data_IF_409115165487
#
_entry.id   IF_409115165487
#
_cell.length_a   1.000
_cell.length_b   1.000
_cell.length_c   1.000
_cell.angle_alpha   90.00
_cell.angle_beta   90.00
_cell.angle_gamma   90.00
#
_symmetry.space_group_name_H-M   'P 1'
#
loop_
_entity.id
_entity.type
_entity.pdbx_description
1 polymer ?
#
# COMPACT_ATOMS: atom_id res chain seq x y z
N UNK A 1 -0.44 7.26 4.22
CA UNK A 1 -0.11 6.57 2.58
C UNK A 1 0.61 5.49 3.31
N UNK A 2 0.52 4.58 2.36
CA UNK A 2 1.00 3.21 2.73
C UNK A 2 2.46 3.48 1.54
N UNK A 3 4.02 3.05 2.15
CA UNK A 3 4.87 3.54 1.28
C UNK A 3 5.80 2.07 1.58
N UNK A 4 6.28 1.75 0.43
CA UNK A 4 7.58 0.67 0.54
C UNK A 4 8.96 0.94 1.53
N UNK A 5 8.80 2.27 1.29
CA UNK A 5 10.26 2.89 2.05
C UNK A 5 9.72 4.11 2.76
N UNK A 6 10.72 4.74 3.86
CA UNK A 6 9.77 6.48 4.02
C UNK A 6 11.00 6.75 4.01
N UNK A 7 12.33 6.75 2.93
CA UNK A 7 13.11 7.52 2.74
C UNK A 7 13.21 9.54 2.42
N UNK A 8 13.81 10.20 2.45
CA UNK A 8 13.70 11.61 2.82
C UNK A 8 13.32 11.97 1.38
N UNK A 9 13.40 11.33 -0.29
CA UNK A 9 12.13 11.26 -1.18
C UNK A 9 10.88 11.25 -1.22
N UNK A 10 10.74 10.06 -0.86
CA UNK A 10 9.21 10.18 -0.38
C UNK A 10 8.78 10.50 -0.17
N UNK A 11 9.63 11.42 1.82
CA UNK A 11 8.56 12.36 2.64
C UNK A 11 8.55 12.82 1.95
N UNK A 12 9.66 13.85 1.60
CA UNK A 12 9.17 15.22 0.68
C UNK A 12 8.56 15.45 -0.68
N UNK A 13 7.77 14.42 -1.28
CA UNK A 13 6.57 14.41 -2.37
C UNK A 13 5.78 14.31 -1.39
N UNK A 14 5.03 13.57 -0.27
CA UNK A 14 3.80 13.85 0.58
C UNK A 14 3.61 15.27 1.31
N UNK A 15 2.71 15.84 1.53
CA UNK A 15 1.92 16.53 2.54
C UNK A 15 2.40 16.24 3.66
N UNK A 16 2.79 17.04 5.08
CA UNK A 16 3.20 17.00 6.32
C UNK A 16 2.13 16.81 7.36
N UNK A 17 1.15 16.77 6.40
CA UNK A 17 -0.32 15.80 7.28
C UNK A 17 -0.67 14.87 7.21
N UNK A 18 0.11 14.19 6.02
CA UNK A 18 -0.20 12.82 5.88
C UNK A 18 0.55 11.48 6.53
N UNK A 19 0.45 10.85 7.80
CA UNK A 19 0.83 9.72 8.39
C UNK A 19 1.23 9.10 7.14
N UNK A 20 2.85 7.89 7.33
CA UNK A 20 3.15 6.95 6.94
C UNK A 20 2.97 5.59 7.47
N UNK A 21 2.91 4.96 6.76
CA UNK A 21 2.52 3.59 7.04
C UNK A 21 3.79 2.60 6.24
N UNK A 22 4.89 1.88 6.88
CA UNK A 22 5.72 1.51 5.54
C UNK A 22 5.25 -0.27 5.75
N UNK A 23 5.09 -0.50 4.36
CA UNK A 23 4.62 -1.84 3.83
C UNK A 23 4.48 -2.19 2.25
N UNK A 24 3.54 -3.11 1.88
CA UNK A 24 3.39 -3.41 1.07
C UNK A 24 2.48 -4.31 0.35
N UNK A 25 1.16 -3.77 -0.72
CA UNK A 25 -0.05 -4.63 -0.76
C UNK A 25 0.27 -5.94 -1.32
N UNK A 26 1.36 -6.66 -1.74
CA UNK A 26 1.48 -7.79 -1.72
C UNK A 26 2.17 -8.73 0.00
N UNK A 27 2.45 -7.56 0.34
CA UNK A 27 2.86 -8.25 2.41
C UNK A 27 1.65 -8.26 3.39
N UNK A 28 0.52 -9.45 3.28
CA UNK A 28 -0.84 -8.78 4.05
C UNK A 28 -0.21 -8.59 5.66
N UNK A 29 1.03 -9.31 5.95
CA UNK A 29 1.36 -9.04 7.49
C UNK A 29 1.25 -7.53 7.67
N UNK A 30 1.70 -6.83 6.44
CA UNK A 30 2.44 -5.19 6.95
C UNK A 30 1.01 -4.16 6.71
N UNK A 31 -0.19 -4.38 6.03
CA UNK A 31 -1.29 -3.75 6.18
C UNK A 31 -2.20 -3.87 7.27
N UNK A 32 -1.74 -4.54 8.44
CA UNK A 32 -3.21 -4.41 9.13
C UNK A 32 -2.48 -2.81 9.70
N UNK A 33 -1.55 -2.22 9.94
CA UNK A 33 -0.93 -0.88 10.78
C UNK A 33 -1.73 0.29 9.30
N UNK A 34 -1.44 -0.21 8.53
CA UNK A 34 -1.79 0.73 7.21
C UNK A 34 -3.66 0.95 7.17
N UNK A 35 -4.41 0.24 7.84
CA UNK A 35 -6.29 0.29 7.53
C UNK A 35 -6.37 0.71 8.95
N UNK A 36 -5.62 0.51 10.40
CA UNK A 36 -6.25 0.77 11.71
C UNK A 36 -6.65 2.39 11.81
N UNK A 37 -7.64 2.02 12.09
CA UNK A 37 -8.50 3.82 12.10
C UNK A 37 -9.04 4.45 10.63
N UNK A 38 -8.84 4.13 9.94
CA UNK A 38 -9.01 4.56 8.58
C UNK A 38 -10.87 4.16 8.55
N UNK A 39 -11.42 5.07 7.99
CA UNK A 39 -13.10 5.29 7.20
C UNK A 39 -13.00 4.82 6.27
N UNK A 40 -11.70 4.78 5.21
CA UNK A 40 -12.13 4.57 3.27
C UNK A 40 -10.99 4.02 3.22
N UNK A 41 -10.54 3.72 2.14
CA UNK A 41 -9.62 3.28 1.46
C UNK A 41 -9.43 3.53 -0.08
N UNK A 42 -8.49 4.39 -0.47
CA UNK A 42 -8.31 4.42 -1.87
C UNK A 42 -6.58 3.88 -2.35
N UNK A 43 -7.21 3.03 -3.28
CA UNK A 43 -6.13 2.17 -3.54
C UNK A 43 -5.56 2.50 -5.30
N UNK A 44 -4.73 3.10 -4.96
CA UNK A 44 -3.74 3.57 -6.60
C UNK A 44 -2.55 2.92 -6.47
N UNK A 45 -2.18 1.84 -6.86
CA UNK A 45 -0.93 1.19 -6.86
C UNK A 45 -0.76 0.18 -7.97
N UNK A 46 0.09 -0.35 -8.50
CA UNK A 46 0.59 -1.08 -9.54
C UNK A 46 1.96 -1.31 -9.88
N UNK A 47 2.42 -2.69 -10.19
CA UNK A 47 3.41 -3.24 -10.60
C UNK A 47 4.17 -2.25 -12.28
N UNK A 48 5.32 -1.98 -11.87
CA UNK A 48 6.19 -1.31 -12.76
C UNK A 48 7.05 -2.70 -13.32
N UNK A 49 6.01 -3.78 -14.04
CA UNK A 49 6.80 -4.82 -14.82
C UNK A 49 6.20 -5.18 -15.98
N UNK A 50 6.17 -6.05 -16.69
CA UNK A 50 5.46 -6.66 -17.66
C UNK A 50 5.31 -7.84 -17.62
N UNK A 51 6.17 -8.53 -16.57
CA UNK A 51 5.66 -10.06 -15.81
C UNK A 51 3.87 -9.56 -15.35
N UNK A 52 3.10 -10.91 -15.99
CA UNK A 52 1.81 -10.72 -15.42
C UNK A 52 1.64 -11.45 -14.14
N UNK A 53 2.50 -12.25 -13.07
CA UNK A 53 2.84 -12.55 -11.97
C UNK A 53 2.60 -11.42 -11.00
N UNK A 54 4.02 -10.43 -11.23
CA UNK A 54 3.75 -8.73 -10.47
C UNK A 54 2.48 -7.69 -11.14
N UNK A 55 2.30 -7.99 -11.95
CA UNK A 55 0.94 -7.07 -12.05
C UNK A 55 0.17 -7.99 -11.15
N UNK A 56 -0.19 -9.31 -11.03
CA UNK A 56 -1.23 -10.04 -10.61
C UNK A 56 -1.57 -9.87 -8.92
N UNK A 57 -0.03 -10.00 -8.77
CA UNK A 57 0.69 -9.59 -7.01
C UNK A 57 -0.06 -8.26 -6.66
N UNK A 58 0.15 -7.18 -7.59
CA UNK A 58 -0.64 -6.14 -7.09
C UNK A 58 -2.16 -5.60 -7.79
N UNK A 59 -2.41 -5.81 -8.67
CA UNK A 59 -3.68 -5.71 -8.92
C UNK A 59 -5.07 -6.37 -8.60
N UNK A 60 -4.48 -7.68 -7.96
CA UNK A 60 -5.95 -8.46 -7.28
C UNK A 60 -5.40 -8.84 -6.52
N UNK A 61 -4.32 -9.64 -6.15
CA UNK A 61 -3.73 -9.96 -4.53
C UNK A 61 -3.76 -8.65 -3.59
N UNK A 62 -3.19 -7.56 -4.21
CA UNK A 62 -2.93 -6.70 -3.27
C UNK A 62 -4.57 -5.68 -3.07
N UNK A 63 -5.52 -5.93 -3.94
CA UNK A 63 -6.90 -5.52 -3.36
C UNK A 63 -7.07 -6.46 -2.47
N UNK A 64 -7.01 -7.43 -2.58
CA UNK A 64 -7.90 -8.77 -1.62
C UNK A 64 -7.13 -8.38 -0.42
N UNK A 65 -5.79 -8.59 -0.43
CA UNK A 65 -5.31 -8.30 0.85
C UNK A 65 -5.45 -6.96 1.74
N UNK A 66 -5.68 -5.86 1.13
CA UNK A 66 -5.93 -4.14 1.50
C UNK A 66 -7.68 -4.94 2.37
N UNK A 67 -8.31 -5.10 1.43
CA UNK A 67 -9.46 -5.38 1.77
C UNK A 67 -10.42 -6.10 2.53
N UNK A 68 -9.13 -7.86 3.42
CA UNK A 68 -9.05 -8.61 3.94
C UNK A 68 -8.76 -7.72 5.48
N UNK A 69 -7.78 -6.88 5.44
CA UNK A 69 -7.26 -6.50 6.68
C UNK A 69 -7.82 -4.99 6.95
N UNK A 70 -9.42 -4.49 5.86
CA UNK A 70 -10.03 -3.78 6.04
C UNK A 70 -11.23 -3.82 6.97
N UNK A 71 -11.33 -5.52 6.86
CA UNK A 71 -12.57 -5.70 7.77
C UNK A 71 -12.18 -6.26 9.28
#
# INVERSE_FOLDING_TARGET
ALVRKDDQTVIDMLPRSVGLVVGDVGEPSTLRAAVEGCNKIIYCATARSAITGDLNRVDYQGVANVSKAFQ
#
